data_IF_220126070328
#
_entry.id   IF_220126070328
#
_cell.length_a   1.000
_cell.length_b   1.000
_cell.length_c   1.000
_cell.angle_alpha   90.00
_cell.angle_beta   90.00
_cell.angle_gamma   90.00
#
_symmetry.space_group_name_H-M   'P 1'
#
loop_
_entity.id
_entity.type
_entity.pdbx_description
1 polymer ?
#
# COMPACT_ATOMS: atom_id res chain seq x y z
N UNK A 1 -4.82 -13.15 -4.10
CA UNK A 1 -3.60 -11.51 -3.30
C UNK A 1 -4.47 -11.15 -1.76
N UNK A 2 -3.59 -10.77 -0.86
CA UNK A 2 -3.37 -10.06 0.22
C UNK A 2 -2.73 -9.04 0.30
N UNK A 3 -3.79 -7.78 0.59
CA UNK A 3 -2.88 -6.57 0.84
C UNK A 3 -2.84 -6.25 2.31
N UNK A 4 -1.69 -6.10 3.02
CA UNK A 4 -1.94 -5.16 4.55
C UNK A 4 -1.17 -4.11 4.43
N UNK A 5 -1.26 -2.88 5.39
CA UNK A 5 -0.96 -1.79 6.05
C UNK A 5 0.33 -2.48 7.06
N UNK A 6 1.37 -2.33 6.82
CA UNK A 6 2.80 -3.01 7.63
C UNK A 6 3.65 -2.01 8.45
N UNK A 7 3.27 -0.41 7.73
CA UNK A 7 3.60 0.29 8.90
C UNK A 7 3.02 1.80 8.61
N UNK A 8 3.42 2.37 8.93
CA UNK A 8 2.53 4.07 8.67
C UNK A 8 3.65 5.14 9.41
N UNK A 9 3.83 5.99 8.41
CA UNK A 9 4.90 6.87 8.96
C UNK A 9 4.50 7.97 8.71
N UNK A 10 4.10 9.05 9.94
CA UNK A 10 3.61 10.75 9.62
C UNK A 10 4.32 11.29 10.58
N UNK A 11 5.71 11.25 10.82
CA UNK A 11 6.91 11.93 11.66
C UNK A 11 7.55 12.36 10.71
N UNK A 12 7.30 12.02 9.24
CA UNK A 12 8.73 12.35 8.42
C UNK A 12 8.21 13.69 7.83
N UNK A 13 9.11 14.18 6.46
CA UNK A 13 8.88 15.77 6.12
C UNK A 13 7.64 15.39 5.07
N UNK A 14 7.66 14.09 4.50
CA UNK A 14 6.50 13.16 3.72
C UNK A 14 6.18 12.13 4.11
N UNK A 15 4.90 12.16 4.71
CA UNK A 15 4.20 10.96 5.58
C UNK A 15 3.96 9.41 4.02
N UNK A 16 4.22 8.76 4.81
CA UNK A 16 4.16 7.31 3.90
C UNK A 16 3.62 6.31 4.50
N UNK A 17 3.00 5.47 3.34
CA UNK A 17 2.22 4.25 4.14
C UNK A 17 3.20 3.03 3.35
N UNK A 18 3.39 1.58 4.05
CA UNK A 18 4.17 0.88 3.21
C UNK A 18 3.02 -0.57 3.43
N UNK A 19 2.89 -1.03 2.20
CA UNK A 19 1.59 -2.13 2.17
C UNK A 19 2.80 -3.48 1.71
N UNK A 20 2.24 -4.46 2.62
CA UNK A 20 2.79 -5.65 1.83
C UNK A 20 1.94 -6.68 1.41
N UNK A 21 1.96 -7.00 0.03
CA UNK A 21 1.22 -7.95 -1.08
C UNK A 21 1.93 -9.26 -0.97
N UNK A 22 1.06 -9.99 -0.64
CA UNK A 22 1.51 -11.77 -0.67
C UNK A 22 0.46 -12.28 -1.53
N UNK A 23 0.52 -13.50 -1.48
CA UNK A 23 -0.03 -14.32 -2.40
C UNK A 23 -0.61 -14.78 -3.81
N UNK A 24 0.69 -14.21 -4.28
CA UNK A 24 1.13 -13.11 -6.01
C UNK A 24 1.34 -14.97 -6.45
N UNK A 25 1.39 -14.81 -8.09
CA UNK A 25 2.29 -15.89 -8.65
C UNK A 25 3.86 -15.09 -9.04
N UNK A 26 4.86 -15.91 -9.35
CA UNK A 26 5.92 -15.53 -9.65
C UNK A 26 5.59 -14.31 -10.94
N UNK A 27 4.91 -14.54 -12.01
CA UNK A 27 4.28 -13.85 -12.99
C UNK A 27 4.04 -12.45 -12.53
N UNK A 28 2.71 -12.56 -11.49
CA UNK A 28 2.03 -11.31 -11.10
C UNK A 28 2.86 -10.06 -10.20
N UNK A 29 4.02 -11.17 -9.83
CA UNK A 29 4.45 -10.24 -8.86
C UNK A 29 5.75 -9.21 -9.74
N UNK A 30 6.14 -10.04 -10.18
CA UNK A 30 7.08 -9.27 -11.39
C UNK A 30 6.53 -8.50 -12.44
N UNK A 31 5.57 -8.65 -12.52
CA UNK A 31 4.74 -7.55 -13.05
C UNK A 31 4.39 -6.34 -12.62
N UNK A 32 3.56 -6.49 -11.53
CA UNK A 32 3.41 -5.55 -10.32
C UNK A 32 4.70 -4.73 -9.97
N UNK A 33 5.89 -5.52 -9.77
CA UNK A 33 7.36 -4.65 -9.72
C UNK A 33 8.11 -3.96 -10.54
N UNK A 34 8.05 -4.42 -11.91
CA UNK A 34 8.22 -3.46 -13.02
C UNK A 34 7.35 -2.49 -13.37
N UNK A 35 5.92 -2.69 -13.07
CA UNK A 35 4.79 -1.51 -13.90
C UNK A 35 4.12 -0.23 -13.33
N UNK A 36 4.66 -0.81 -11.32
CA UNK A 36 4.03 0.31 -10.77
C UNK A 36 4.96 1.40 -10.78
N UNK A 37 4.39 3.11 -10.62
CA UNK A 37 5.16 3.96 -10.58
C UNK A 37 5.90 4.41 -8.77
N UNK A 38 5.24 3.53 -8.07
CA UNK A 38 5.24 3.94 -6.51
C UNK A 38 6.49 2.66 -6.11
N UNK A 39 7.15 3.27 -5.14
CA UNK A 39 8.51 2.63 -4.51
C UNK A 39 7.87 1.25 -4.10
N UNK A 40 8.56 0.39 -5.14
CA UNK A 40 8.25 -1.19 -4.90
C UNK A 40 10.16 -1.97 -4.63
N UNK A 41 9.67 -2.98 -3.79
CA UNK A 41 10.51 -3.63 -3.44
C UNK A 41 9.99 -5.59 -3.18
N UNK A 42 10.83 -6.18 -3.55
CA UNK A 42 10.37 -7.73 -3.63
C UNK A 42 11.77 -8.45 -2.48
N UNK A 43 10.64 -9.36 -1.80
CA UNK A 43 11.44 -9.83 -0.42
C UNK A 43 10.71 -11.21 -0.69
N UNK A 44 11.59 -12.14 -0.95
CA UNK A 44 11.19 -13.48 -0.89
C UNK A 44 9.87 -13.43 -2.18
N UNK A 45 8.91 -13.83 -1.68
CA UNK A 45 7.44 -14.05 -2.05
C UNK A 45 6.24 -12.67 -2.16
N UNK A 46 7.25 -11.79 -1.70
CA UNK A 46 6.63 -10.75 -1.29
C UNK A 46 6.72 -9.14 -1.64
N UNK A 47 5.76 -8.51 -1.82
CA UNK A 47 5.95 -7.13 -2.62
C UNK A 47 5.35 -6.34 -1.36
N UNK A 48 6.37 -6.03 -1.70
CA UNK A 48 6.46 -4.31 -0.78
C UNK A 48 6.14 -2.62 -1.80
N UNK A 49 5.00 -2.23 -1.20
CA UNK A 49 4.86 -1.04 -2.18
C UNK A 49 4.92 0.10 -0.44
N UNK A 50 5.95 1.19 -0.88
CA UNK A 50 5.45 2.54 -0.27
C UNK A 50 4.97 3.67 -1.27
N UNK A 51 4.17 3.92 -0.36
CA UNK A 51 3.47 5.71 -0.93
C UNK A 51 3.09 6.45 -0.13
N UNK A 52 3.57 7.89 -0.82
CA UNK A 52 3.93 8.84 0.01
C UNK A 52 2.02 9.87 -0.36
N UNK A 53 2.13 10.15 0.39
CA UNK A 53 0.91 11.30 0.56
C UNK A 53 1.41 12.66 1.20
N UNK A 54 1.21 13.54 -0.36
CA UNK A 54 1.99 14.74 -0.67
C UNK A 54 0.97 16.01 0.27
N UNK A 55 -0.29 15.56 0.49
CA UNK A 55 -0.74 16.94 1.33
C UNK A 55 -1.74 16.17 2.49
N UNK A 56 -2.71 16.90 2.81
CA UNK A 56 -3.40 16.58 3.86
C UNK A 56 -3.41 15.13 4.70
N UNK A 57 -2.65 14.86 5.51
CA UNK A 57 -2.54 13.11 6.26
C UNK A 57 -3.65 13.68 7.28
N UNK A 58 -4.48 12.57 6.95
CA UNK A 58 -5.98 12.27 7.94
C UNK A 58 -5.97 12.26 9.43
N UNK A 59 -4.35 12.23 10.14
CA UNK A 59 -4.14 11.95 11.35
C UNK A 59 -3.63 12.79 12.73
N UNK A 60 -4.03 14.20 12.01
CA UNK A 60 -3.55 15.56 13.41
C UNK A 60 -3.90 15.60 14.09
N UNK A 61 -5.57 14.69 14.31
CA UNK A 61 -6.53 14.88 15.66
C UNK A 61 -6.91 14.31 16.32
N UNK A 62 -7.26 14.35 17.37
CA UNK A 62 -7.40 13.19 18.43
C UNK A 62 -8.80 12.32 17.34
N UNK A 63 -9.57 12.80 16.99
CA UNK A 63 -10.50 12.31 16.30
C UNK A 63 -10.32 11.58 14.83
N UNK A 64 -9.29 12.11 14.40
CA UNK A 64 -8.55 11.42 13.36
C UNK A 64 -7.72 9.78 13.63
N UNK A 65 -7.37 9.90 14.94
CA UNK A 65 -6.86 8.62 15.98
C UNK A 65 -7.71 7.64 16.09
N UNK A 66 -9.50 7.56 16.09
CA UNK A 66 -10.42 7.10 16.38
C UNK A 66 -10.73 6.04 15.17
N UNK A 67 -10.07 6.92 14.10
CA UNK A 67 -10.25 6.61 12.94
C UNK A 67 -9.58 5.46 11.96
N UNK A 68 -8.57 5.81 12.61
CA UNK A 68 -7.07 4.57 12.42
C UNK A 68 -7.39 3.19 11.51
N UNK A 69 -8.14 2.94 12.64
CA UNK A 69 -8.37 1.61 11.85
C UNK A 69 -9.65 1.47 10.79
N UNK A 70 -9.70 2.32 10.77
CA UNK A 70 -11.19 2.20 9.27
C UNK A 70 -10.56 3.12 8.18
N UNK A 71 -9.43 3.71 8.55
CA UNK A 71 -8.42 4.40 7.45
C UNK A 71 -8.27 3.00 7.13
N UNK A 72 -7.17 2.39 7.74
CA UNK A 72 -6.62 1.05 7.24
C UNK A 72 -6.88 -0.05 6.37
N UNK A 73 -8.20 -0.25 7.32
CA UNK A 73 -9.08 -1.06 6.92
C UNK A 73 -9.76 -0.82 4.73
N UNK A 74 -10.03 0.22 4.90
CA UNK A 74 -10.13 1.36 3.54
C UNK A 74 -9.19 1.28 2.87
N UNK A 75 -8.16 1.89 2.77
CA UNK A 75 -6.60 1.78 2.42
C UNK A 75 -6.34 0.32 1.41
N UNK A 76 -6.50 -0.52 2.43
CA UNK A 76 -6.22 -2.09 2.33
C UNK A 76 -6.84 -2.88 0.96
N UNK A 77 -8.00 -2.42 1.29
CA UNK A 77 -9.63 -2.84 0.11
C UNK A 77 -9.24 -1.68 -1.15
N UNK A 78 -8.83 -0.76 -1.03
CA UNK A 78 -8.59 0.50 -2.18
C UNK A 78 -7.10 0.04 -3.20
N UNK A 79 -6.29 -0.72 -2.01
CA UNK A 79 -4.86 -1.20 -2.45
C UNK A 79 -5.27 -2.33 -3.33
N UNK A 80 -6.16 -3.51 -3.11
CA UNK A 80 -6.42 -4.32 -3.19
C UNK A 80 -6.94 -4.28 -4.82
N UNK A 81 -8.27 -3.64 -4.46
CA UNK A 81 -8.46 -3.31 -5.96
C UNK A 81 -8.08 -2.40 -6.99
N UNK A 82 -7.29 -1.52 -6.50
CA UNK A 82 -6.01 -0.64 -7.58
C UNK A 82 -5.30 -1.98 -8.23
N UNK A 83 -4.58 -3.08 -7.83
CA UNK A 83 -3.72 -3.61 -7.97
C UNK A 83 -4.43 -4.72 -8.80
N UNK A 84 -5.60 -5.49 -8.38
CA UNK A 84 -6.54 -6.21 -9.16
C UNK A 84 -6.56 -5.90 -10.76
N UNK A 85 -7.15 -4.22 -10.36
CA UNK A 85 -7.64 -3.78 -12.22
C UNK A 85 -5.90 -3.62 -12.84
N UNK A 86 -4.93 -3.89 -11.79
CA UNK A 86 -3.44 -3.17 -12.85
C UNK A 86 -3.68 -4.91 -13.14
N UNK A 87 -3.28 -5.55 -12.32
CA UNK A 87 -3.15 -7.47 -12.96
C UNK A 87 -3.99 -7.72 -14.41
N UNK A 88 -5.35 -7.23 -14.21
CA UNK A 88 -6.09 -7.22 -15.31
C UNK A 88 -5.47 -6.71 -17.09
N UNK A 89 -4.38 -6.01 -16.77
CA UNK A 89 -3.75 -5.49 -18.26
C UNK A 89 -2.62 -6.38 -18.54
N UNK A 90 -2.52 -7.87 -17.15
CA UNK A 90 -1.52 -8.62 -17.46
C UNK A 90 -0.93 -9.37 -18.63
#
# INVERSE_FOLDING_TARGET
MIVKIINFNENTEIPYVDYEVSELSSSQLNFLNDNLEDETSIDKDILKVRIYFNEFFPFHSDVAKIRLDDFIAREEIEMNLFLSGFLEDM
#
